data_IF_628973320721
#
_entry.id   IF_628973320721
#
_cell.length_a   1.000
_cell.length_b   1.000
_cell.length_c   1.000
_cell.angle_alpha   90.00
_cell.angle_beta   90.00
_cell.angle_gamma   90.00
#
_symmetry.space_group_name_H-M   'P 1'
#
loop_
_entity.id
_entity.type
_entity.pdbx_description
1 polymer ?
#
# COMPACT_ATOMS: atom_id res chain seq x y z
N UNK A 1 -0.89 -6.40 21.60
CA UNK A 1 0.33 -6.54 21.12
C UNK A 1 0.26 -5.52 19.45
N UNK A 2 1.24 -4.65 19.13
CA UNK A 2 1.06 -3.96 17.97
C UNK A 2 1.41 -5.17 17.04
N UNK A 3 0.70 -4.85 15.85
CA UNK A 3 0.64 -5.11 14.61
C UNK A 3 2.61 -5.69 13.90
N UNK A 4 2.99 -4.59 14.10
CA UNK A 4 4.49 -4.95 13.50
C UNK A 4 5.02 -5.83 14.28
N UNK A 5 5.21 -5.50 15.51
CA UNK A 5 5.76 -6.95 16.90
C UNK A 5 5.22 -8.05 16.47
N UNK A 6 4.23 -8.37 15.78
CA UNK A 6 3.76 -9.93 15.74
C UNK A 6 4.36 -10.24 14.39
N UNK A 7 4.00 -9.29 13.17
CA UNK A 7 4.52 -10.06 11.79
C UNK A 7 6.01 -10.42 12.49
N UNK A 8 7.23 -9.28 12.60
CA UNK A 8 8.45 -9.68 12.86
C UNK A 8 8.50 -10.62 14.09
N UNK A 9 7.79 -11.23 14.84
CA UNK A 9 7.78 -12.41 15.15
C UNK A 9 6.95 -13.86 14.07
N UNK A 10 6.43 -13.28 13.43
CA UNK A 10 6.08 -14.54 12.48
C UNK A 10 7.12 -14.65 11.08
N UNK A 11 7.72 -13.53 11.07
CA UNK A 11 9.31 -13.32 9.92
C UNK A 11 9.77 -14.00 10.60
N UNK A 12 10.64 -13.70 11.72
CA UNK A 12 11.71 -14.44 12.92
C UNK A 12 11.11 -15.93 12.81
N UNK A 13 10.37 -16.59 13.11
CA UNK A 13 9.51 -18.34 13.13
C UNK A 13 9.77 -18.62 11.49
N UNK A 14 9.14 -17.80 10.83
CA UNK A 14 9.55 -19.00 9.29
C UNK A 14 10.70 -18.26 8.43
N UNK A 15 11.75 -17.76 9.16
CA UNK A 15 13.19 -17.56 8.45
C UNK A 15 13.89 -18.67 8.22
N UNK A 16 13.67 -20.12 8.48
CA UNK A 16 14.35 -21.29 8.33
C UNK A 16 13.86 -21.79 7.21
N UNK A 17 12.29 -21.26 7.05
CA UNK A 17 11.45 -22.18 6.44
C UNK A 17 11.46 -21.82 4.73
N UNK A 18 12.02 -20.32 4.86
CA UNK A 18 12.07 -19.98 3.49
C UNK A 18 12.81 -20.61 1.88
N UNK A 19 13.63 -21.73 1.76
CA UNK A 19 13.85 -22.73 1.24
C UNK A 19 13.22 -23.77 1.22
N UNK A 20 11.85 -23.98 2.12
CA UNK A 20 11.22 -25.52 2.05
C UNK A 20 10.52 -26.07 1.05
N UNK A 21 10.55 -27.26 0.23
CA UNK A 21 9.44 -27.21 -0.14
C UNK A 21 10.39 -27.05 -2.16
N UNK A 22 9.56 -26.34 -3.09
CA UNK A 22 9.58 -26.20 -4.30
C UNK A 22 9.88 -25.09 -4.89
N UNK A 23 9.53 -24.26 -3.65
CA UNK A 23 9.67 -22.37 -3.64
C UNK A 23 10.89 -21.96 -2.91
N UNK A 24 11.63 -21.00 -3.88
CA UNK A 24 13.09 -20.21 -2.37
C UNK A 24 12.56 -18.83 -2.56
N UNK A 25 12.41 -18.21 -1.14
CA UNK A 25 11.84 -17.05 -1.47
C UNK A 25 13.11 -16.04 -1.20
N UNK A 26 12.95 -15.40 -1.84
CA UNK A 26 13.80 -13.44 -2.21
C UNK A 26 13.19 -12.52 -2.05
N UNK A 27 12.43 -12.14 -1.58
CA UNK A 27 12.16 -11.20 -0.77
C UNK A 27 11.18 -11.80 -0.09
N UNK A 28 11.27 -11.57 1.56
CA UNK A 28 10.96 -12.13 2.91
C UNK A 28 9.83 -11.35 3.18
N UNK A 29 8.40 -11.48 3.68
CA UNK A 29 7.94 -10.74 4.43
C UNK A 29 8.50 -9.36 5.07
N UNK A 30 7.48 -7.87 4.89
CA UNK A 30 7.89 -6.91 5.28
C UNK A 30 8.58 -5.97 4.11
N UNK A 31 8.30 -6.65 3.01
CA UNK A 31 7.73 -5.69 1.94
C UNK A 31 6.21 -5.31 1.18
N UNK A 32 5.81 -4.69 0.72
CA UNK A 32 4.37 -4.18 0.01
C UNK A 32 4.02 -6.04 -0.64
N UNK A 33 4.67 -6.62 -0.97
CA UNK A 33 4.70 -8.26 -1.43
C UNK A 33 6.43 -8.99 -1.18
N UNK A 34 5.62 -10.18 -0.92
CA UNK A 34 6.87 -11.38 -0.97
C UNK A 34 7.30 -11.88 -1.94
N UNK A 35 8.29 -12.03 -3.21
CA UNK A 35 8.92 -12.00 -3.94
C UNK A 35 9.51 -14.05 -3.56
N UNK A 36 8.82 -15.02 -4.33
CA UNK A 36 9.44 -16.05 -4.05
C UNK A 36 9.57 -16.96 -6.23
N UNK A 37 10.48 -17.62 -5.59
CA UNK A 37 10.68 -18.51 -7.37
C UNK A 37 10.09 -20.07 -7.21
N UNK A 38 9.20 -20.16 -8.38
CA UNK A 38 8.88 -21.29 -8.53
C UNK A 38 9.50 -21.70 -9.92
N UNK A 39 10.10 -22.98 -9.95
CA UNK A 39 10.32 -23.52 -11.11
C UNK A 39 11.77 -22.19 -12.60
N UNK A 40 11.77 -20.91 -11.66
CA UNK A 40 12.82 -20.42 -12.04
C UNK A 40 11.70 -19.05 -12.56
N UNK A 41 10.50 -19.25 -12.65
CA UNK A 41 9.82 -18.28 -12.53
C UNK A 41 9.68 -17.16 -11.08
N UNK A 42 9.59 -16.22 -11.56
CA UNK A 42 9.79 -14.70 -10.51
C UNK A 42 7.64 -15.03 -10.10
N UNK A 43 7.71 -14.43 -9.21
CA UNK A 43 6.32 -14.60 -8.49
C UNK A 43 6.07 -14.04 -7.31
N UNK A 44 5.42 -12.53 -7.24
CA UNK A 44 5.75 -11.98 -5.96
C UNK A 44 3.72 -12.08 -5.46
N UNK A 45 3.51 -11.87 -4.40
CA UNK A 45 2.62 -12.77 -2.99
C UNK A 45 2.63 -11.56 -2.35
N UNK A 46 0.59 -11.10 -2.19
CA UNK A 46 0.47 -10.04 -1.56
C UNK A 46 -0.78 -10.70 -1.06
N UNK A 47 -1.44 -10.29 0.50
CA UNK A 47 -2.93 -10.64 0.50
C UNK A 47 -3.37 -9.57 1.72
N UNK A 48 -4.53 -8.46 1.31
CA UNK A 48 -5.44 -7.56 1.89
C UNK A 48 -6.47 -8.01 2.15
N UNK A 49 -7.21 -7.76 3.32
CA UNK A 49 -8.50 -7.82 3.91
C UNK A 49 -9.77 -6.33 3.93
N UNK A 50 -10.40 -6.21 3.58
CA UNK A 50 -11.27 -4.99 4.22
C UNK A 50 -12.58 -5.73 5.02
N UNK A 51 -12.81 -4.69 6.16
CA UNK A 51 -13.33 -5.23 7.24
C UNK A 51 -14.11 -4.51 7.49
N UNK A 52 -15.87 -4.44 7.29
CA UNK A 52 -16.90 -3.36 7.80
C UNK A 52 -16.63 -2.97 9.46
N UNK A 53 -16.74 -1.40 9.03
CA UNK A 53 -16.59 -0.40 10.42
C UNK A 53 -15.64 -0.49 10.48
N UNK A 54 -14.25 -0.41 9.67
CA UNK A 54 -13.05 -0.47 9.75
C UNK A 54 -12.45 0.05 8.56
N UNK A 55 -12.98 -0.34 7.30
CA UNK A 55 -12.37 -0.04 6.01
C UNK A 55 -13.36 1.07 5.30
N UNK A 56 -14.62 0.41 5.75
CA UNK A 56 -15.97 0.88 5.01
C UNK A 56 -17.10 0.81 6.23
N UNK A 57 -17.69 1.82 5.65
CA UNK A 57 -19.20 2.23 7.16
C UNK A 57 -19.98 1.32 6.00
N UNK A 58 -20.70 1.23 7.16
CA UNK A 58 -22.34 -0.07 6.94
C UNK A 58 -23.01 0.59 5.98
N UNK A 59 -24.00 -0.12 4.60
CA UNK A 59 -24.34 1.01 3.79
C UNK A 59 -23.36 1.59 2.55
N UNK A 60 -22.39 0.91 2.60
CA UNK A 60 -21.50 1.26 1.56
C UNK A 60 -21.93 0.11 0.33
N UNK A 61 -22.21 0.57 -1.01
CA UNK A 61 -22.27 -0.42 -1.94
C UNK A 61 -21.25 -1.33 -2.09
N UNK A 62 -21.44 -2.97 -1.96
CA UNK A 62 -20.94 -3.80 -1.68
C UNK A 62 -19.73 -4.10 -2.88
N UNK A 63 -20.31 -3.64 -4.07
CA UNK A 63 -19.63 -3.39 -5.69
C UNK A 63 -18.48 -2.83 -5.32
N UNK A 64 -18.82 -1.44 -4.78
CA UNK A 64 -17.53 -0.61 -4.22
C UNK A 64 -16.40 -0.67 -3.03
N UNK A 65 -17.13 -1.66 -2.06
CA UNK A 65 -16.49 -2.59 -1.08
C UNK A 65 -15.51 -3.83 -2.35
N UNK A 66 -16.10 -4.41 -2.63
CA UNK A 66 -15.19 -5.73 -3.49
C UNK A 66 -14.14 -4.86 -4.37
N UNK A 67 -14.38 -3.77 -5.35
CA UNK A 67 -13.42 -2.85 -6.30
C UNK A 67 -12.16 -2.56 -5.21
N UNK A 68 -12.74 -2.16 -3.65
CA UNK A 68 -11.54 -1.08 -2.70
C UNK A 68 -10.84 -2.71 -2.11
N UNK A 69 -11.53 -3.87 -2.06
CA UNK A 69 -10.46 -4.87 -1.82
C UNK A 69 -9.35 -5.06 -2.96
N UNK A 70 -9.89 -5.32 -4.47
CA UNK A 70 -8.96 -5.16 -5.14
C UNK A 70 -7.94 -3.98 -5.75
N UNK A 71 -8.59 -3.51 -5.31
CA UNK A 71 -7.11 -2.12 -5.60
C UNK A 71 -6.76 -1.66 -4.53
N UNK A 72 -6.64 -2.27 -3.30
CA UNK A 72 -5.83 -2.62 -2.08
C UNK A 72 -4.70 -3.19 -2.69
N UNK A 73 -4.99 -4.29 -3.44
CA UNK A 73 -4.19 -5.26 -3.45
C UNK A 73 -3.18 -4.95 -4.39
N UNK A 74 -3.94 -4.21 -5.13
CA UNK A 74 -3.28 -4.06 -6.83
C UNK A 74 -2.30 -2.69 -6.60
N UNK A 75 -2.77 -2.09 -5.52
CA UNK A 75 -1.90 -0.95 -5.30
C UNK A 75 -0.36 -1.58 -4.45
N UNK A 76 -0.34 -2.49 -3.82
CA UNK A 76 1.28 -3.44 -3.56
C UNK A 76 1.76 -3.72 -4.35
N UNK A 77 0.98 -4.44 -5.68
CA UNK A 77 1.65 -4.84 -6.78
C UNK A 77 2.44 -3.48 -7.40
N UNK A 78 1.70 -2.12 -7.44
CA UNK A 78 2.03 -0.55 -8.11
C UNK A 78 3.22 -0.10 -6.67
N UNK A 79 3.42 -0.65 -6.02
CA UNK A 79 4.68 -0.31 -5.07
C UNK A 79 6.10 -1.14 -5.47
N UNK A 80 5.55 -2.23 -5.55
CA UNK A 80 6.81 -3.23 -6.47
C UNK A 80 7.14 -2.71 -7.62
N UNK A 81 6.50 -2.00 -8.71
CA UNK A 81 6.84 -2.29 -9.99
C UNK A 81 6.32 -3.09 -10.74
N UNK A 82 5.51 -3.61 -10.53
CA UNK A 82 5.10 -5.08 -10.74
C UNK A 82 3.82 -5.25 -11.56
N UNK A 83 3.19 -6.17 -12.36
CA UNK A 83 1.92 -6.44 -13.08
C UNK A 83 1.11 -7.54 -12.60
N UNK A 84 -0.30 -6.95 -12.29
CA UNK A 84 -0.95 -8.23 -11.60
C UNK A 84 -1.11 -9.56 -12.29
N UNK A 85 -0.80 -10.97 -12.22
CA UNK A 85 -1.30 -11.70 -12.67
C UNK A 85 -2.92 -12.49 -12.49
N UNK A 86 -3.19 -12.89 -11.47
CA UNK A 86 -4.29 -13.39 -11.08
C UNK A 86 -4.81 -13.36 -9.16
N UNK A 87 -6.13 -13.34 -9.26
CA UNK A 87 -5.96 -12.95 -7.58
C UNK A 87 -7.22 -14.34 -6.88
N UNK A 88 -6.92 -14.63 -5.64
CA UNK A 88 -8.08 -14.91 -5.35
C UNK A 88 -8.75 -14.51 -3.92
N UNK A 89 -10.09 -14.57 -3.86
CA UNK A 89 -10.56 -13.76 -2.88
C UNK A 89 -11.79 -14.83 -1.88
N UNK A 90 -11.60 -14.44 -0.18
CA UNK A 90 -12.37 -15.04 0.42
C UNK A 90 -12.85 -14.44 1.36
N UNK A 91 -14.30 -14.62 1.69
CA UNK A 91 -15.54 -13.68 2.13
C UNK A 91 -15.96 -14.80 3.66
N UNK A 92 -16.22 -14.04 4.58
CA UNK A 92 -17.42 -14.10 5.50
C UNK A 92 -18.35 -12.79 5.76
N UNK A 93 -19.66 -13.26 5.25
CA UNK A 93 -20.77 -12.94 5.20
C UNK A 93 -21.45 -12.84 6.61
N UNK A 94 -21.94 -11.97 7.22
CA UNK A 94 -22.88 -12.14 8.23
C UNK A 94 -24.18 -12.79 8.27
N UNK A 95 -24.67 -13.07 9.07
CA UNK A 95 -26.08 -13.99 8.67
C UNK A 95 -26.82 -13.61 8.27
N UNK A 96 -27.62 -14.15 6.96
CA UNK A 96 -29.26 -13.63 6.80
C UNK A 96 -28.70 -12.25 5.72
N UNK A 97 -27.89 -12.11 5.24
CA UNK A 97 -27.10 -11.41 4.06
C UNK A 97 -28.11 -11.35 3.06
N UNK A 98 -28.89 -10.66 2.33
CA UNK A 98 -29.67 -10.61 1.47
C UNK A 98 -28.73 -11.12 -0.23
N UNK A 99 -29.70 -12.09 -1.21
CA UNK A 99 -29.21 -12.37 -1.86
C UNK A 99 -28.68 -11.61 -2.88
N UNK A 100 -28.72 -10.26 -2.99
CA UNK A 100 -28.84 -9.17 -3.53
C UNK A 100 -27.65 -8.47 -3.90
N UNK A 101 -26.98 -8.40 -2.21
CA UNK A 101 -25.92 -7.64 -1.37
C UNK A 101 -24.86 -8.80 -2.08
N UNK A 102 -24.94 -10.26 -2.03
CA UNK A 102 -23.98 -11.08 -2.51
C UNK A 102 -24.13 -11.28 -3.70
N UNK A 103 -25.03 -11.25 -4.68
CA UNK A 103 -24.78 -10.86 -6.24
C UNK A 103 -24.04 -9.33 -6.70
N UNK A 104 -24.55 -8.65 -5.46
CA UNK A 104 -23.16 -7.11 -5.80
C UNK A 104 -21.98 -7.14 -5.69
N UNK A 105 -22.05 -7.92 -4.55
CA UNK A 105 -20.39 -8.19 -3.93
C UNK A 105 -19.54 -9.12 -5.12
N UNK A 106 -20.22 -10.17 -5.45
CA UNK A 106 -19.22 -10.68 -7.04
C UNK A 106 -19.16 -9.81 -8.50
N UNK A 107 -20.82 -9.27 -8.65
CA UNK A 107 -20.44 -8.42 -9.55
C UNK A 107 -19.54 -7.37 -9.67
N UNK A 108 -19.25 -7.02 -8.08
CA UNK A 108 -17.86 -5.78 -7.72
C UNK A 108 -16.44 -6.43 -8.10
N UNK A 109 -16.43 -7.47 -7.31
CA UNK A 109 -14.98 -8.40 -7.78
C UNK A 109 -15.03 -8.87 -9.44
N UNK A 110 -15.92 -8.86 -10.01
CA UNK A 110 -15.72 -9.25 -11.50
C UNK A 110 -15.38 -8.15 -12.02
N UNK A 111 -16.17 -6.78 -12.38
CA UNK A 111 -15.85 -5.31 -12.43
C UNK A 111 -14.39 -5.02 -12.37
N UNK A 112 -13.58 -5.16 -11.15
CA UNK A 112 -12.51 -5.26 -10.59
C UNK A 112 -11.57 -5.35 -11.17
N UNK A 113 -12.17 -6.71 -11.43
CA UNK A 113 -10.70 -8.11 -12.19
C UNK A 113 -10.97 -7.91 -13.51
N UNK A 114 -11.72 -6.57 -14.04
CA UNK A 114 -11.83 -6.61 -15.42
C UNK A 114 -11.08 -4.70 -15.64
N UNK A 115 -10.97 -4.21 -14.77
CA UNK A 115 -10.40 -3.04 -14.65
C UNK A 115 -9.39 -2.92 -13.97
N UNK A 116 -8.75 -3.93 -13.49
CA UNK A 116 -7.17 -3.90 -13.70
C UNK A 116 -6.67 -5.31 -13.37
N UNK A 117 -7.51 -5.44 -14.77
CA UNK A 117 -6.83 -6.91 -15.52
C UNK A 117 -6.28 -7.68 -14.81
N UNK A 118 -7.16 -8.19 -13.92
CA UNK A 118 -6.53 -8.81 -12.21
C UNK A 118 -7.10 -9.81 -12.27
N UNK A 119 -7.79 -11.08 -12.95
CA UNK A 119 -8.86 -12.28 -12.79
C UNK A 119 -9.07 -13.10 -11.67
N UNK A 120 -10.08 -13.01 -11.19
CA UNK A 120 -10.23 -13.54 -9.85
C UNK A 120 -10.49 -15.10 -10.16
N UNK A 121 -9.68 -16.47 -9.94
CA UNK A 121 -9.36 -17.13 -10.30
C UNK A 121 -9.75 -18.46 -9.19
N UNK A 122 -10.16 -17.76 -8.29
CA UNK A 122 -10.78 -18.86 -6.95
C UNK A 122 -10.88 -17.78 -5.63
N UNK A 123 -11.49 -18.72 -4.81
CA UNK A 123 -11.80 -18.23 -3.28
C UNK A 123 -12.45 -19.15 -2.47
N UNK A 124 -13.14 -18.56 -1.52
CA UNK A 124 -13.83 -18.97 -0.56
C UNK A 124 -15.01 -17.84 0.13
N UNK A 125 -16.13 -18.87 0.52
CA UNK A 125 -17.28 -18.44 0.85
C UNK A 125 -17.85 -19.07 2.57
N UNK A 126 -17.42 -18.49 3.51
CA UNK A 126 -18.25 -18.57 4.88
C UNK A 126 -19.42 -17.95 4.81
N UNK A 127 -20.45 -18.18 6.50
CA UNK A 127 -21.40 -17.98 6.70
C UNK A 127 -21.02 -17.34 8.05
N UNK A 128 -20.60 -16.43 8.79
CA UNK A 128 -21.06 -16.24 10.09
C UNK A 128 -22.48 -16.71 10.90
N UNK A 129 -22.40 -17.14 11.81
CA UNK A 129 -23.43 -17.85 12.95
C UNK A 129 -24.54 -16.34 13.33
N UNK A 130 -23.67 -15.12 13.16
CA UNK A 130 -24.29 -13.93 13.70
C UNK A 130 -24.39 -12.95 13.17
N UNK A 131 -25.66 -12.72 12.53
CA UNK A 131 -26.22 -11.25 11.45
C UNK A 131 -25.79 -10.14 12.37
N UNK A 132 -25.13 -9.88 13.24
CA UNK A 132 -24.47 -8.49 13.90
C UNK A 132 -22.60 -8.56 13.49
N UNK A 133 -22.11 -9.54 12.75
CA UNK A 133 -20.96 -10.00 12.54
C UNK A 133 -20.90 -9.04 11.46
N UNK A 134 -19.38 -8.34 10.88
CA UNK A 134 -18.97 -7.42 10.55
C UNK A 134 -18.98 -8.79 8.83
N UNK A 135 -18.69 -8.27 8.15
CA UNK A 135 -18.49 -8.90 6.63
C UNK A 135 -17.27 -8.24 6.21
N UNK A 136 -16.08 -9.30 6.23
CA UNK A 136 -14.87 -9.46 5.77
C UNK A 136 -14.32 -9.82 4.62
N UNK A 137 -13.73 -9.36 3.52
CA UNK A 137 -13.21 -9.53 2.68
C UNK A 137 -12.07 -9.44 2.61
N UNK A 138 -11.27 -10.82 2.08
CA UNK A 138 -9.85 -10.74 1.95
C UNK A 138 -9.11 -11.45 0.37
N UNK A 139 -8.33 -10.63 -0.04
CA UNK A 139 -8.30 -10.58 -1.17
C UNK A 139 -6.33 -11.16 -1.03
N UNK A 140 -6.07 -12.38 -1.69
CA UNK A 140 -4.77 -12.55 -2.07
C UNK A 140 -4.25 -12.44 -3.95
N UNK A 141 -3.39 -11.85 -4.09
CA UNK A 141 -2.95 -11.47 -5.17
C UNK A 141 -1.75 -12.19 -5.40
N UNK A 142 -1.77 -12.56 -7.05
CA UNK A 142 0.06 -12.84 -7.39
C UNK A 142 0.58 -11.87 -8.54
N UNK A 143 1.35 -11.51 -8.85
CA UNK A 143 1.67 -10.38 -9.88
C UNK A 143 3.00 -10.90 -10.20
N UNK A 144 3.72 -10.59 -11.32
CA UNK A 144 4.86 -10.89 -12.07
C UNK A 144 5.43 -8.88 -11.99
N UNK A 145 6.97 -9.50 -12.00
CA UNK A 145 7.51 -8.28 -12.05
C UNK A 145 7.73 -7.29 -13.86
N UNK A 146 7.30 -6.35 -13.28
CA UNK A 146 7.40 -5.20 -14.74
C UNK A 146 8.11 -5.51 -15.80
N UNK A 147 7.96 -5.21 -17.31
CA UNK A 147 8.83 -5.08 -18.54
C UNK A 147 9.93 -4.91 -18.18
N UNK A 148 10.98 -4.23 -17.36
CA UNK A 148 12.29 -3.80 -16.78
C UNK A 148 12.62 -5.52 -16.31
N UNK A 149 11.93 -6.16 -15.91
CA UNK A 149 12.37 -7.21 -15.01
C UNK A 149 12.83 -7.10 -13.67
N UNK A 150 13.00 -5.19 -13.06
CA UNK A 150 13.18 -4.53 -11.97
C UNK A 150 12.16 -5.17 -11.15
N UNK A 151 12.14 -4.90 -9.76
CA UNK A 151 11.28 -4.98 -8.58
C UNK A 151 11.89 -4.17 -7.69
N UNK A 152 10.98 -3.08 -7.37
CA UNK A 152 11.26 -1.90 -6.57
C UNK A 152 10.99 -2.39 -5.42
N UNK A 153 11.33 -2.20 -3.99
CA UNK A 153 11.39 -2.61 -2.72
C UNK A 153 11.32 -1.23 -1.89
N UNK A 154 10.90 -1.51 -0.75
CA UNK A 154 11.48 -0.69 0.55
C UNK A 154 12.38 -0.88 0.95
N UNK A 155 13.20 -1.25 0.39
CA UNK A 155 14.49 -1.35 1.04
C UNK A 155 15.95 -0.28 -0.25
N UNK A 156 16.91 0.55 0.65
CA UNK A 156 17.87 0.93 -0.86
C UNK A 156 17.31 2.53 -0.50
N UNK A 157 16.65 3.26 0.37
CA UNK A 157 17.25 4.02 0.59
C UNK A 157 18.35 4.67 0.98
N UNK A 158 18.96 5.88 0.49
CA UNK A 158 20.21 6.40 0.86
C UNK A 158 19.84 8.28 1.50
N UNK A 159 20.82 8.50 2.00
CA UNK A 159 20.91 9.93 2.58
C UNK A 159 21.85 10.60 1.72
N UNK A 160 20.48 11.47 1.35
CA UNK A 160 20.29 12.70 0.35
C UNK A 160 19.37 12.71 -0.53
N UNK A 161 18.72 11.31 -0.51
CA UNK A 161 17.80 10.66 -1.17
C UNK A 161 16.60 11.90 -1.79
N UNK A 162 15.86 12.37 -2.26
CA UNK A 162 14.80 12.89 -2.09
C UNK A 162 13.22 12.15 -2.35
N UNK A 163 12.50 12.41 -1.20
CA UNK A 163 11.59 12.00 -0.63
C UNK A 163 10.71 12.48 -1.43
N UNK A 164 9.82 11.45 -2.24
CA UNK A 164 8.82 12.15 -3.52
C UNK A 164 7.48 11.68 -3.23
N UNK A 165 6.50 11.82 -4.08
CA UNK A 165 5.32 11.12 -3.87
C UNK A 165 4.48 11.80 -5.25
N UNK A 166 3.31 10.59 -5.45
CA UNK A 166 2.48 11.13 -7.01
C UNK A 166 1.25 11.84 -5.83
N UNK A 167 0.22 11.63 -6.74
CA UNK A 167 -1.03 12.50 -6.68
C UNK A 167 -1.03 13.82 -6.24
N UNK A 168 -1.99 13.40 -5.16
CA UNK A 168 -2.26 14.80 -3.87
C UNK A 168 -2.86 13.34 -2.51
N UNK A 169 -2.47 14.38 -1.52
CA UNK A 169 -2.51 13.54 -0.62
C UNK A 169 -3.41 14.13 0.69
N UNK A 170 -4.34 13.92 1.45
CA UNK A 170 -4.91 14.27 2.55
C UNK A 170 -6.45 14.27 2.39
N UNK A 171 -7.00 13.33 1.32
CA UNK A 171 -8.50 13.18 0.87
C UNK A 171 -8.47 11.58 0.66
N UNK A 172 -7.75 10.44 1.00
CA UNK A 172 -7.51 9.24 1.07
C UNK A 172 -9.29 8.64 2.46
N UNK A 173 -8.97 8.57 3.24
CA UNK A 173 -10.30 8.32 4.01
C UNK A 173 -10.31 9.79 5.37
N UNK A 174 -11.75 10.33 5.15
CA UNK A 174 -12.32 11.15 6.19
C UNK A 174 -13.19 10.72 7.03
N UNK A 175 -13.28 11.95 8.19
CA UNK A 175 -13.52 11.35 9.76
C UNK A 175 -14.98 10.88 9.61
N UNK A 176 -15.78 11.51 8.76
CA UNK A 176 -16.90 11.41 7.96
C UNK A 176 -17.35 10.27 7.53
N UNK A 177 -16.34 9.09 7.42
CA UNK A 177 -16.20 8.25 6.50
C UNK A 177 -16.39 8.28 4.89
N UNK A 178 -16.52 9.60 4.40
CA UNK A 178 -15.81 9.91 3.14
C UNK A 178 -14.36 10.06 2.70
N UNK A 179 -13.95 10.42 1.36
CA UNK A 179 -12.95 10.28 0.84
C UNK A 179 -12.57 9.75 -0.28
N UNK A 180 -11.45 9.41 -0.71
CA UNK A 180 -11.30 8.88 -2.27
C UNK A 180 -11.08 7.78 -2.10
N UNK A 181 -10.91 6.69 -0.67
CA UNK A 181 -10.72 5.24 0.06
C UNK A 181 -11.77 4.30 -1.00
N UNK A 182 -12.84 4.61 -1.71
CA UNK A 182 -13.09 3.61 -2.15
C UNK A 182 -13.30 4.09 -4.08
N UNK A 183 -12.39 4.94 -4.50
CA UNK A 183 -12.24 5.48 -6.00
C UNK A 183 -10.65 4.82 -5.52
N UNK A 184 -10.33 4.32 -5.25
CA UNK A 184 -8.25 4.16 -5.28
C UNK A 184 -8.22 3.75 -6.59
N UNK A 185 -6.97 5.03 -6.73
CA UNK A 185 -6.07 4.66 -8.46
C UNK A 185 -4.76 3.95 -8.23
N UNK A 186 -5.09 2.54 -8.22
CA UNK A 186 -3.40 2.17 -8.09
C UNK A 186 -2.76 2.69 -9.45
N UNK A 187 -1.37 2.66 -8.54
CA UNK A 187 -0.56 3.56 -9.65
C UNK A 187 0.48 2.72 -10.59
N UNK A 188 0.28 2.00 -11.35
CA UNK A 188 0.41 0.68 -11.79
C UNK A 188 1.73 1.45 -12.61
N UNK A 189 0.89 2.06 -13.82
CA UNK A 189 1.66 2.98 -14.86
C UNK A 189 2.64 4.16 -14.60
N UNK A 190 2.43 4.66 -13.58
CA UNK A 190 2.80 5.38 -12.50
C UNK A 190 4.63 4.97 -12.17
N UNK A 191 4.44 3.95 -11.05
CA UNK A 191 5.52 2.91 -11.49
C UNK A 191 6.50 2.21 -12.26
N UNK A 192 6.07 1.73 -13.33
CA UNK A 192 6.71 1.10 -14.47
C UNK A 192 7.30 2.47 -15.06
N UNK A 193 6.48 3.43 -15.21
CA UNK A 193 7.39 5.04 -15.90
C UNK A 193 8.98 5.32 -14.79
N UNK A 194 8.41 5.51 -14.12
CA UNK A 194 9.45 5.58 -12.51
C UNK A 194 10.55 4.94 -12.92
N UNK A 195 10.45 3.24 -12.89
CA UNK A 195 11.47 2.39 -13.16
C UNK A 195 11.86 3.05 -14.20
N UNK A 196 11.31 3.09 -15.52
CA UNK A 196 12.20 3.25 -16.58
C UNK A 196 12.82 4.56 -16.93
N UNK A 197 12.08 5.53 -16.44
CA UNK A 197 12.83 7.07 -16.21
C UNK A 197 14.19 7.33 -15.39
N UNK A 198 13.88 6.88 -13.96
CA UNK A 198 14.63 6.61 -13.06
C UNK A 198 15.93 5.78 -12.99
N UNK A 199 15.68 4.68 -13.58
CA UNK A 199 16.53 3.38 -13.70
C UNK A 199 17.08 3.08 -12.24
N UNK A 200 18.41 3.41 -12.12
CA UNK A 200 19.48 2.73 -10.97
C UNK A 200 18.92 4.19 -9.91
N UNK A 201 18.33 5.39 -10.10
CA UNK A 201 18.05 6.34 -9.41
C UNK A 201 17.28 6.23 -8.23
N UNK A 202 16.06 5.58 -8.68
CA UNK A 202 14.87 4.98 -7.95
C UNK A 202 15.62 4.06 -7.07
N UNK A 203 15.53 4.53 -5.65
CA UNK A 203 15.97 3.35 -4.60
C UNK A 203 15.06 2.68 -4.23
N UNK A 204 14.05 3.34 -3.64
CA UNK A 204 12.78 2.50 -3.47
C UNK A 204 11.50 3.06 -3.56
N UNK A 205 10.54 2.37 -2.63
CA UNK A 205 9.43 2.53 -3.32
C UNK A 205 8.29 1.66 -2.29
N UNK A 206 7.18 2.89 -1.98
CA UNK A 206 6.19 1.93 -0.98
C UNK A 206 4.86 2.87 -1.71
N UNK A 207 3.80 2.18 -1.08
CA UNK A 207 2.13 2.47 -1.40
C UNK A 207 2.26 3.63 -0.06
N UNK A 208 1.07 4.33 -0.07
CA UNK A 208 0.66 5.22 1.23
C UNK A 208 -0.58 4.59 1.53
N UNK A 209 -0.77 3.98 2.22
CA UNK A 209 -1.98 3.35 3.14
C UNK A 209 -1.80 3.53 4.33
N UNK A 210 -0.85 3.80 5.38
CA UNK A 210 -1.26 4.10 6.72
C UNK A 210 -0.91 5.83 6.36
N UNK A 211 -0.67 6.40 5.99
CA UNK A 211 0.09 8.10 6.08
C UNK A 211 1.54 7.85 5.42
N UNK A 212 1.76 9.41 4.74
CA UNK A 212 2.72 9.61 4.44
C UNK A 212 3.85 9.33 5.44
N UNK A 213 3.33 9.90 6.62
CA UNK A 213 4.76 9.92 7.93
C UNK A 213 4.92 7.87 8.09
N UNK A 214 3.96 7.36 8.40
CA UNK A 214 4.48 5.75 8.53
C UNK A 214 5.16 5.18 7.78
N UNK A 215 4.51 5.41 6.23
CA UNK A 215 4.76 4.83 5.28
C UNK A 215 6.55 5.00 4.67
N UNK A 216 6.50 6.61 4.44
CA UNK A 216 8.00 6.94 4.52
C UNK A 216 8.68 6.84 5.41
N UNK A 217 8.11 6.47 6.79
CA UNK A 217 8.83 6.33 8.06
C UNK A 217 9.35 4.18 8.01
N UNK A 218 8.89 3.52 6.68
CA UNK A 218 9.25 2.47 6.77
C UNK A 218 10.28 2.48 5.74
N UNK A 219 10.25 3.26 4.91
CA UNK A 219 11.63 3.60 3.95
C UNK A 219 12.61 3.69 4.35
N UNK A 220 12.28 4.81 5.79
CA UNK A 220 13.53 5.17 6.41
C UNK A 220 13.89 4.14 6.86
N UNK A 221 13.37 3.27 8.26
CA UNK A 221 13.84 2.50 8.72
C UNK A 221 14.13 1.43 8.58
N UNK A 222 14.14 0.61 7.11
CA UNK A 222 14.28 -0.35 6.42
C UNK A 222 16.10 0.06 6.08
N UNK A 223 16.44 1.41 5.61
CA UNK A 223 17.47 1.65 5.23
C UNK A 223 18.40 2.26 6.43
N UNK A 224 17.81 2.18 7.89
CA UNK A 224 18.36 3.02 8.94
C UNK A 224 18.97 4.38 8.87
N UNK A 225 17.84 5.24 8.50
CA UNK A 225 18.09 6.74 8.02
C UNK A 225 16.74 7.25 9.05
N UNK A 226 16.56 8.53 8.98
CA UNK A 226 15.17 9.13 8.98
C UNK A 226 14.93 10.20 7.81
N UNK A 227 13.76 10.21 8.12
CA UNK A 227 13.27 11.19 6.69
C UNK A 227 12.96 12.65 7.32
N UNK A 228 12.84 14.17 6.60
CA UNK A 228 12.38 14.67 7.09
C UNK A 228 11.58 15.43 5.89
N UNK A 229 10.54 15.60 6.20
CA UNK A 229 8.75 16.00 5.14
C UNK A 229 9.18 17.98 5.71
N UNK A 230 9.05 18.53 4.57
CA UNK A 230 8.44 19.66 4.13
C UNK A 230 7.02 20.12 4.55
N UNK A 231 6.50 20.27 5.23
CA UNK A 231 4.62 20.78 5.45
C UNK A 231 4.96 21.74 4.00
N UNK A 232 5.11 22.29 3.74
CA UNK A 232 4.99 23.58 2.48
C UNK A 232 4.79 22.83 1.06
N UNK A 233 5.51 21.90 1.19
CA UNK A 233 5.51 20.99 -0.21
C UNK A 233 4.37 20.09 -0.33
N UNK A 234 4.08 19.66 0.98
CA UNK A 234 2.53 18.58 0.72
C UNK A 234 1.57 19.01 -0.27
N UNK A 235 1.75 17.86 -1.32
CA UNK A 235 0.73 18.21 -2.43
C UNK A 235 -0.95 17.79 -2.03
N UNK A 236 -1.34 18.36 -0.95
CA UNK A 236 -2.73 18.65 -0.83
C UNK A 236 -3.61 19.96 -0.88
N UNK A 237 -5.09 19.91 -0.37
CA UNK A 237 -5.57 21.36 0.33
C UNK A 237 -4.85 21.60 1.27
N UNK A 238 -4.76 22.91 1.04
CA UNK A 238 -4.05 24.25 2.14
C UNK A 238 -4.78 24.31 3.30
N UNK A 239 -5.98 24.07 3.31
CA UNK A 239 -6.88 23.94 4.13
C UNK A 239 -6.84 23.22 5.07
N UNK A 240 -6.20 22.12 4.70
CA UNK A 240 -6.09 20.94 5.75
C UNK A 240 -4.94 20.67 6.91
N UNK A 241 -4.86 20.71 8.02
CA UNK A 241 -3.63 20.91 8.31
C UNK A 241 -2.72 19.87 8.34
N UNK A 242 -1.56 20.04 8.75
CA UNK A 242 -0.39 19.07 8.02
C UNK A 242 -0.33 18.01 8.72
N UNK A 243 -0.54 17.49 9.93
CA UNK A 243 -1.17 16.15 10.78
C UNK A 243 -1.98 15.49 9.68
N UNK A 244 -2.82 16.13 9.48
CA UNK A 244 -3.99 15.36 8.60
C UNK A 244 -3.25 14.92 7.32
N UNK A 245 -2.54 15.72 6.74
CA UNK A 245 -2.50 15.40 5.61
C UNK A 245 -1.27 14.18 5.39
N UNK A 246 -0.10 14.20 6.41
CA UNK A 246 0.88 13.26 6.54
C UNK A 246 0.02 11.97 7.61
N UNK A 247 -0.59 12.25 8.16
CA UNK A 247 -1.28 10.99 8.63
C UNK A 247 -2.43 9.72 8.25
N UNK A 248 -3.38 10.65 7.65
CA UNK A 248 -4.31 10.26 6.86
C UNK A 248 -4.00 9.05 5.90
N UNK A 249 -4.55 7.68 6.26
CA UNK A 249 -4.11 6.39 5.31
C UNK A 249 -5.26 6.46 4.53
N UNK A 250 -4.63 5.38 3.62
CA UNK A 250 -5.78 5.00 2.23
C UNK A 250 -5.27 5.96 1.39
N UNK A 251 -4.70 6.56 1.07
CA UNK A 251 -4.11 7.35 -0.08
C UNK A 251 -4.19 6.53 -1.04
N UNK A 252 -3.19 5.43 -1.04
CA UNK A 252 -2.69 4.81 -2.37
C UNK A 252 -2.26 5.39 -3.31
N UNK A 253 -1.33 6.51 -2.96
CA UNK A 253 -0.19 7.56 -3.75
C UNK A 253 1.32 6.19 -3.42
N UNK A 254 1.71 6.56 -4.35
CA UNK A 254 3.71 6.25 -4.48
C UNK A 254 4.47 7.36 -3.35
N UNK A 255 5.19 6.86 -2.73
CA UNK A 255 6.07 7.28 -1.85
C UNK A 255 7.31 6.81 -2.33
N UNK A 256 8.71 7.45 -2.52
CA UNK A 256 9.15 6.74 -3.24
C UNK A 256 10.87 7.77 -3.03
N UNK A 257 11.70 6.96 -2.73
CA UNK A 257 13.01 7.48 -2.63
C UNK A 257 13.82 7.76 -3.70
N UNK A 258 14.63 8.74 -4.05
CA UNK A 258 15.09 8.60 -5.79
C UNK A 258 16.88 9.83 -5.70
N UNK A 259 17.78 9.12 -6.25
CA UNK A 259 18.78 10.20 -6.01
C UNK A 259 18.56 11.16 -6.85
N UNK A 260 18.66 12.68 -7.39
CA UNK A 260 18.44 13.43 -7.86
C UNK A 260 17.35 13.72 -8.48
N UNK A 261 17.07 15.06 -8.66
CA UNK A 261 15.56 15.72 -9.66
C UNK A 261 14.40 14.45 -10.05
N UNK A 262 13.51 14.19 -9.92
CA UNK A 262 12.41 13.08 -10.28
C UNK A 262 12.14 13.67 -11.43
N UNK A 263 11.17 13.36 -12.33
CA UNK A 263 10.20 13.47 -13.10
C UNK A 263 9.11 14.60 -12.83
N UNK A 264 8.98 15.31 -13.12
CA UNK A 264 7.72 16.06 -12.75
C UNK A 264 6.55 15.43 -12.90
N UNK A 265 5.71 14.92 -13.65
CA UNK A 265 4.88 13.92 -13.94
C UNK A 265 5.61 12.29 -14.58
N UNK A 266 4.98 11.41 -14.23
CA UNK A 266 4.45 10.02 -14.73
C UNK A 266 3.28 9.51 -15.05
N UNK A 267 2.97 9.07 -15.92
CA UNK A 267 2.03 8.49 -16.51
C UNK A 267 0.04 9.57 -16.62
N UNK A 268 0.73 10.67 -16.34
CA UNK A 268 0.06 11.77 -16.39
C UNK A 268 -0.53 12.43 -15.10
N UNK A 269 0.39 11.41 -14.07
CA UNK A 269 0.20 12.05 -12.71
C UNK A 269 1.22 12.66 -12.00
N UNK A 270 0.90 13.65 -11.41
CA UNK A 270 2.00 14.89 -10.75
C UNK A 270 2.85 14.25 -9.66
N UNK A 271 4.29 14.23 -10.26
CA UNK A 271 5.24 13.79 -9.13
C UNK A 271 5.25 14.94 -7.96
N UNK A 272 5.30 15.14 -6.87
CA UNK A 272 6.18 16.48 -5.65
C UNK A 272 7.16 15.26 -5.37
N UNK A 273 8.33 16.23 -4.70
CA UNK A 273 9.10 16.15 -3.86
C UNK A 273 8.84 16.86 -2.45
N UNK A 274 8.49 16.14 -1.63
CA UNK A 274 7.99 16.62 -0.22
C UNK A 274 9.24 16.87 0.67
N UNK A 275 10.36 15.67 0.48
CA UNK A 275 11.43 15.94 1.38
C UNK A 275 12.65 15.63 1.24
N UNK A 276 13.32 14.87 1.90
CA UNK A 276 14.24 13.89 1.73
C UNK A 276 14.80 12.31 2.89
N UNK A 277 15.44 12.09 2.93
CA UNK A 277 16.31 11.08 3.67
C UNK A 277 17.10 11.56 4.15
N UNK A 278 17.37 11.76 5.75
CA UNK A 278 18.86 11.79 6.55
C UNK A 278 19.43 10.92 6.88
N UNK A 279 20.53 11.08 7.75
CA UNK A 279 21.56 10.22 8.33
C UNK A 279 20.23 9.92 9.73
N UNK A 280 20.68 8.48 10.51
CA UNK A 280 19.02 7.83 11.37
C UNK A 280 19.82 9.54 12.53
N UNK A 281 18.39 9.24 12.85
CA UNK A 281 18.18 10.70 14.06
C UNK A 281 17.18 10.43 15.24
N UNK A 282 17.07 10.81 16.44
CA UNK A 282 15.99 10.52 17.53
C UNK A 282 14.58 9.88 16.55
N UNK A 283 13.71 11.24 16.00
CA UNK A 283 12.47 10.59 14.98
C UNK A 283 12.76 10.21 13.74
N UNK A 284 12.51 9.31 13.72
CA UNK A 284 12.18 8.27 12.14
C UNK A 284 11.41 9.39 11.25
N UNK A 285 10.45 9.79 11.67
CA UNK A 285 10.13 11.15 10.11
C UNK A 285 9.76 12.29 11.49
N UNK A 286 10.28 13.42 10.96
CA UNK A 286 10.16 14.77 11.24
C UNK A 286 9.51 15.51 10.18
N UNK A 287 8.63 15.92 10.57
CA UNK A 287 7.74 17.42 9.38
C UNK A 287 8.05 18.74 10.02
N UNK A 288 9.12 19.39 9.12
CA UNK A 288 9.11 20.70 9.25
C UNK A 288 7.91 21.80 8.75
N UNK A 289 7.76 23.03 9.75
CA UNK A 289 6.57 23.43 9.52
C UNK A 289 6.83 25.01 9.60
N UNK A 290 7.48 26.25 8.68
CA UNK A 290 7.93 27.21 9.19
C UNK A 290 9.57 27.51 9.96
N UNK A 291 10.08 26.09 9.31
CA UNK A 291 11.15 26.00 10.08
C UNK A 291 11.31 25.32 11.57
N UNK A 292 10.29 25.16 11.79
CA UNK A 292 9.95 24.25 13.37
C UNK A 292 10.08 22.35 13.03
N UNK A 293 10.22 21.78 13.73
CA UNK A 293 10.16 20.51 13.93
C UNK A 293 9.79 19.59 14.43
N UNK A 294 8.73 19.22 14.03
CA UNK A 294 7.85 18.30 14.84
C UNK A 294 8.21 16.94 14.23
N UNK A 295 8.04 16.24 15.51
CA UNK A 295 8.15 14.48 15.25
C UNK A 295 6.59 14.04 14.74
N UNK A 296 7.07 13.48 13.73
CA UNK A 296 5.66 12.85 13.37
C UNK A 296 6.23 11.28 12.97
N UNK A 297 6.89 10.70 13.52
CA UNK A 297 6.78 8.61 13.52
C UNK A 297 6.12 8.35 14.35
N UNK A 298 4.54 8.78 15.09
CA UNK A 298 3.39 8.35 15.58
C UNK A 298 2.39 8.75 14.72
N UNK A 299 2.21 9.83 13.69
CA UNK A 299 1.43 10.19 13.14
C UNK A 299 1.05 9.03 11.97
N UNK A 300 -0.27 8.22 11.98
CA UNK A 300 -0.66 7.46 10.71
C UNK A 300 -1.75 6.61 11.70
N UNK A 301 -1.65 5.57 10.65
CA UNK A 301 -2.63 4.40 11.29
C UNK A 301 -1.88 3.04 11.81
N UNK A 302 -2.06 2.52 12.79
CA UNK A 302 -1.41 1.09 13.05
C UNK A 302 -2.80 0.55 14.20
N UNK A 303 -2.30 -0.82 13.65
CA UNK A 303 -3.19 -1.87 14.07
C UNK A 303 -3.03 -2.11 15.47
N UNK A 304 -3.93 -2.06 16.72
CA UNK A 304 -3.54 -2.22 17.51
C UNK A 304 -3.54 -0.91 18.59
N UNK A 305 -3.61 0.27 18.28
CA UNK A 305 -3.23 1.31 18.93
C UNK A 305 -4.80 1.87 19.34
#
# INVERSE_FOLDING_TARGET
MRESALIGEIVRANAQLASCGGAHVVIPPGDDMAEVRLGGNRLLIATDQVVEGRHWTRGTPLAAVARKAMARNVSDVAAMAAVPSCAVAAVTLPAGLPDADVRALAEGLRAAAQEFRCPVVGGDIATHADAAAPLILSVAITAEPGPSGRVVTRAGAQAGDLLCVTGTLGDGWRPDGGGRHLAIRPRIAEALELVAQLGGRLHAMIDVSDGLATDAGHLADTARLSVEIDAARLPADPALPWQHVVGAGEEHELAFACAGEPPASVAGTSVTVVGRFVPRAEARCTVLVGGARHDASNLGWEHGR
#
